data_IF_319173010367
#
_entry.id   IF_319173010367
#
_cell.length_a   1.000
_cell.length_b   1.000
_cell.length_c   1.000
_cell.angle_alpha   90.00
_cell.angle_beta   90.00
_cell.angle_gamma   90.00
#
_symmetry.space_group_name_H-M   'P 1'
#
loop_
_entity.id
_entity.type
_entity.pdbx_description
1 polymer ?
#
# COMPACT_ATOMS: atom_id res chain seq x y z
N UNK A 1 37.53 4.15 69.09
CA UNK A 1 38.36 4.77 67.89
C UNK A 1 36.90 5.11 66.75
N UNK A 2 35.93 5.92 67.30
CA UNK A 2 35.00 5.82 65.87
C UNK A 2 35.46 7.12 64.79
N UNK A 3 35.02 5.87 63.66
CA UNK A 3 35.52 7.02 62.63
C UNK A 3 33.96 7.52 61.81
N UNK A 4 34.52 8.70 61.69
CA UNK A 4 33.62 9.65 61.50
C UNK A 4 33.00 9.65 59.56
N UNK A 5 31.80 8.93 59.79
CA UNK A 5 31.38 9.09 58.28
C UNK A 5 31.35 10.50 57.73
N UNK A 6 31.77 11.16 56.56
CA UNK A 6 31.75 12.38 55.96
C UNK A 6 30.74 12.03 55.20
N UNK A 7 29.84 13.25 55.85
CA UNK A 7 28.66 13.19 55.22
C UNK A 7 28.82 13.98 54.04
N UNK A 8 28.45 13.54 52.74
CA UNK A 8 28.30 14.53 51.52
C UNK A 8 27.88 16.07 51.67
N UNK A 9 28.23 16.90 50.96
CA UNK A 9 27.20 17.81 50.69
C UNK A 9 25.74 17.77 49.96
N UNK A 10 24.45 18.21 50.01
CA UNK A 10 23.52 17.60 49.43
C UNK A 10 23.40 19.25 48.48
N UNK A 11 23.63 18.31 47.26
CA UNK A 11 23.93 19.42 45.56
C UNK A 11 22.37 19.76 45.87
N UNK A 12 22.28 21.53 46.45
CA UNK A 12 21.29 21.92 46.28
C UNK A 12 21.04 22.08 44.35
N UNK A 13 20.64 21.23 43.63
CA UNK A 13 20.64 21.87 41.82
C UNK A 13 19.32 22.37 42.00
N UNK A 14 19.28 23.88 41.63
CA UNK A 14 18.39 24.50 40.76
C UNK A 14 17.37 23.39 39.72
N UNK A 15 17.21 22.18 39.73
CA UNK A 15 16.57 21.62 38.79
C UNK A 15 15.17 22.03 38.67
N UNK A 16 15.45 22.65 37.60
CA UNK A 16 14.14 23.09 36.59
C UNK A 16 13.34 21.95 36.73
N UNK A 17 11.95 21.73 37.33
CA UNK A 17 11.33 20.36 37.26
C UNK A 17 10.98 20.21 35.63
N UNK A 18 11.68 19.24 35.10
CA UNK A 18 11.22 18.92 33.72
C UNK A 18 9.70 18.93 33.60
N UNK A 19 9.34 20.07 32.68
CA UNK A 19 7.64 19.57 32.09
C UNK A 19 7.16 18.24 32.13
N UNK A 20 6.18 18.15 32.78
CA UNK A 20 5.68 16.75 32.81
C UNK A 20 5.20 16.82 30.93
N UNK A 21 5.66 14.98 30.75
CA UNK A 21 5.80 14.93 29.43
C UNK A 21 4.01 14.92 28.68
N UNK A 22 4.13 15.61 27.61
CA UNK A 22 2.85 15.01 26.98
C UNK A 22 2.22 13.98 26.79
N UNK A 23 0.96 13.17 26.71
CA UNK A 23 0.62 12.10 26.80
C UNK A 23 0.50 11.94 25.06
N UNK A 24 0.64 11.01 24.36
CA UNK A 24 0.36 10.79 23.00
C UNK A 24 -0.59 11.60 22.25
N UNK A 25 -0.62 12.05 21.19
CA UNK A 25 -1.62 12.62 20.79
C UNK A 25 -3.15 11.61 20.62
N UNK A 26 -3.35 10.20 20.26
CA UNK A 26 -4.29 9.50 19.81
C UNK A 26 -5.27 9.56 21.45
N UNK A 27 -4.44 9.86 22.63
CA UNK A 27 -5.52 9.90 23.80
C UNK A 27 -6.26 10.82 23.91
N UNK A 28 -5.69 12.53 23.38
CA UNK A 28 -6.87 13.39 23.26
C UNK A 28 -7.63 13.53 22.08
N UNK A 29 -7.84 12.22 21.26
CA UNK A 29 -8.47 12.49 19.90
C UNK A 29 -9.49 11.62 19.97
N UNK A 30 -10.60 11.75 18.84
CA UNK A 30 -11.34 10.73 18.96
C UNK A 30 -11.42 10.26 17.05
N UNK A 31 -11.50 8.75 17.06
CA UNK A 31 -11.29 8.39 15.83
C UNK A 31 -12.91 8.68 14.98
N UNK A 32 -12.57 9.01 13.65
CA UNK A 32 -13.60 9.03 12.89
C UNK A 32 -13.58 8.20 11.68
N UNK A 33 -14.56 7.73 11.11
CA UNK A 33 -15.61 6.50 10.54
C UNK A 33 -15.94 6.52 9.65
N UNK A 34 -16.32 7.42 8.71
CA UNK A 34 -17.44 7.15 7.98
C UNK A 34 -17.11 7.09 6.56
N UNK A 35 -18.75 6.48 5.55
CA UNK A 35 -19.44 6.39 4.14
C UNK A 35 -19.40 7.85 4.00
N UNK A 36 -19.15 8.19 3.36
CA UNK A 36 -19.25 9.02 2.61
C UNK A 36 -19.63 9.64 1.08
N UNK A 37 -19.39 8.55 0.42
CA UNK A 37 -19.59 8.00 -1.11
C UNK A 37 -20.22 7.16 -1.44
N UNK A 38 -20.92 7.50 -2.13
CA UNK A 38 -21.67 6.20 -2.83
C UNK A 38 -22.02 6.45 -4.35
N UNK A 39 -21.71 5.58 -5.42
CA UNK A 39 -21.46 5.49 -6.70
C UNK A 39 -22.11 4.56 -6.90
N UNK A 40 -23.20 3.93 -8.50
CA UNK A 40 -23.17 2.96 -8.63
C UNK A 40 -23.40 3.48 -10.04
N UNK A 41 -22.29 2.54 -11.16
CA UNK A 41 -22.34 2.70 -12.69
C UNK A 41 -22.46 1.81 -13.17
N UNK A 42 -22.97 1.34 -14.46
CA UNK A 42 -22.48 0.19 -15.47
C UNK A 42 -20.88 0.17 -16.37
N UNK A 43 -20.80 -1.09 -15.74
CA UNK A 43 -19.24 -1.14 -16.84
C UNK A 43 -20.04 -1.23 -18.16
N UNK A 44 -18.93 -1.03 -19.03
CA UNK A 44 -18.94 -0.97 -20.65
C UNK A 44 -18.44 -1.35 -21.41
N UNK A 45 -17.71 -1.63 -22.31
CA UNK A 45 -16.84 -1.45 -23.50
C UNK A 45 -15.68 -0.61 -23.29
N UNK A 46 -16.12 0.47 -22.57
CA UNK A 46 -15.18 1.79 -22.63
C UNK A 46 -14.80 1.67 -20.96
N UNK A 47 -13.20 2.35 -20.65
CA UNK A 47 -13.45 3.08 -19.55
C UNK A 47 -14.57 4.23 -19.33
N UNK A 48 -14.79 4.11 -17.81
CA UNK A 48 -15.47 4.92 -17.82
C UNK A 48 -14.99 6.01 -15.76
N UNK A 49 -15.25 7.01 -15.90
CA UNK A 49 -14.74 7.88 -14.80
C UNK A 49 -15.62 8.05 -13.85
N UNK A 50 -15.81 7.76 -12.74
CA UNK A 50 -16.40 8.33 -11.89
C UNK A 50 -15.96 9.31 -10.60
N UNK A 51 -17.10 9.95 -10.60
CA UNK A 51 -17.33 11.36 -9.72
C UNK A 51 -15.51 11.41 -9.14
N UNK A 52 -15.60 12.17 -8.99
CA UNK A 52 -14.07 12.38 -8.12
C UNK A 52 -14.74 12.98 -6.21
N UNK A 53 -13.96 11.83 -5.63
CA UNK A 53 -14.01 12.17 -4.23
C UNK A 53 -13.39 13.11 -3.75
N UNK A 54 -13.63 13.92 -3.06
CA UNK A 54 -13.19 15.03 -2.29
C UNK A 54 -13.14 14.71 -0.88
N UNK A 55 -12.14 14.43 -0.05
CA UNK A 55 -12.18 14.04 1.27
C UNK A 55 -12.61 15.02 2.36
N UNK A 56 -13.39 14.61 3.53
CA UNK A 56 -13.69 15.66 4.33
C UNK A 56 -12.62 16.23 5.29
N UNK A 57 -12.78 17.36 5.60
CA UNK A 57 -11.81 17.82 6.34
C UNK A 57 -12.20 17.80 7.77
N UNK A 58 -12.08 16.58 8.56
CA UNK A 58 -12.29 16.26 9.55
C UNK A 58 -10.87 16.71 10.53
N UNK A 59 -10.12 17.00 10.38
CA UNK A 59 -9.14 17.01 11.18
C UNK A 59 -8.04 15.83 10.50
N UNK A 60 -7.73 14.67 10.97
CA UNK A 60 -6.55 13.76 10.33
C UNK A 60 -6.66 12.83 9.37
N UNK A 61 -6.75 12.56 8.40
CA UNK A 61 -6.86 11.65 7.38
C UNK A 61 -5.84 10.11 8.13
N UNK A 62 -6.30 8.90 7.82
CA UNK A 62 -5.62 7.93 8.19
C UNK A 62 -5.53 6.77 6.86
N UNK A 63 -6.69 6.56 5.98
CA UNK A 63 -6.91 6.30 4.93
C UNK A 63 -8.35 6.29 4.43
N UNK A 64 -8.33 5.32 3.40
CA UNK A 64 -9.62 4.75 3.35
C UNK A 64 -9.95 3.45 2.79
N UNK A 65 -11.08 3.06 2.66
CA UNK A 65 -11.40 1.72 2.34
C UNK A 65 -12.39 2.03 0.91
N UNK A 66 -11.93 1.54 -0.26
CA UNK A 66 -12.70 1.13 -1.63
C UNK A 66 -13.69 0.37 -1.38
N UNK A 67 -14.87 -0.10 -1.42
CA UNK A 67 -15.81 -1.08 -1.25
C UNK A 67 -16.47 -0.75 -2.81
N UNK A 68 -16.36 -2.19 -3.36
CA UNK A 68 -16.56 -2.50 -5.13
C UNK A 68 -17.15 -3.64 -4.94
N UNK A 69 -18.66 -3.38 -5.31
CA UNK A 69 -19.68 -4.36 -5.42
C UNK A 69 -20.52 -4.31 -7.01
N UNK A 70 -20.15 -5.66 -7.85
CA UNK A 70 -20.70 -5.77 -9.04
C UNK A 70 -21.66 -6.67 -8.96
N UNK A 71 -23.00 -6.09 -9.30
CA UNK A 71 -23.91 -7.15 -9.75
C UNK A 71 -23.72 -7.41 -11.27
N UNK A 72 -23.98 -8.85 -11.63
CA UNK A 72 -24.06 -9.18 -12.64
C UNK A 72 -25.34 -9.37 -13.01
N UNK A 73 -25.77 -9.31 -14.64
CA UNK A 73 -27.26 -10.19 -14.96
C UNK A 73 -26.58 -11.07 -16.25
N UNK A 74 -26.75 -12.35 -15.81
CA UNK A 74 -26.64 -13.63 -16.45
C UNK A 74 -27.72 -14.02 -17.26
N UNK A 75 -27.27 -15.03 -18.38
CA UNK A 75 -28.06 -15.75 -18.92
C UNK A 75 -27.83 -17.54 -18.13
N UNK A 76 -28.48 -18.41 -17.74
CA UNK A 76 -28.19 -20.00 -17.97
C UNK A 76 -27.04 -20.36 -18.71
N UNK A 77 -27.61 -19.79 -19.98
CA UNK A 77 -26.73 -20.68 -21.30
C UNK A 77 -25.34 -19.86 -21.28
N UNK A 78 -24.75 -19.08 -20.27
CA UNK A 78 -23.59 -18.22 -20.33
C UNK A 78 -22.57 -18.45 -19.35
N UNK A 79 -21.54 -18.60 -19.38
CA UNK A 79 -20.26 -19.08 -18.48
C UNK A 79 -19.36 -17.31 -17.99
N UNK A 80 -19.36 -16.78 -16.99
CA UNK A 80 -18.82 -16.02 -16.78
C UNK A 80 -17.53 -16.57 -15.83
N UNK A 81 -16.22 -15.56 -16.16
CA UNK A 81 -15.20 -16.16 -15.86
C UNK A 81 -14.12 -14.80 -15.83
N UNK A 82 -13.38 -14.57 -14.93
CA UNK A 82 -12.52 -13.51 -14.98
C UNK A 82 -11.10 -13.82 -15.75
N UNK A 83 -10.46 -12.56 -15.38
CA UNK A 83 -9.19 -12.71 -16.14
C UNK A 83 -8.44 -12.45 -14.96
N UNK A 84 -7.22 -12.95 -15.39
CA UNK A 84 -5.79 -13.30 -14.17
C UNK A 84 -6.08 -12.37 -12.81
N UNK A 85 -5.74 -11.35 -13.44
CA UNK A 85 -6.46 -9.88 -12.11
C UNK A 85 -7.82 -9.32 -11.93
N UNK A 86 -8.65 -10.10 -12.22
CA UNK A 86 -9.98 -10.34 -11.88
C UNK A 86 -10.13 -10.47 -10.48
N UNK A 87 -11.33 -10.08 -9.91
CA UNK A 87 -12.03 -8.75 -10.11
C UNK A 87 -11.51 -7.54 -9.62
N UNK A 88 -10.41 -7.23 -9.17
CA UNK A 88 -8.96 -6.39 -8.13
C UNK A 88 -8.70 -4.80 -9.63
N UNK A 89 -9.16 -5.78 -11.00
CA UNK A 89 -8.47 -5.21 -11.95
C UNK A 89 -9.77 -3.97 -12.52
N UNK A 90 -11.20 -4.25 -11.67
CA UNK A 90 -12.23 -3.44 -11.99
C UNK A 90 -12.31 -1.68 -12.14
N UNK A 91 -11.16 -1.50 -11.36
CA UNK A 91 -10.58 0.13 -11.45
C UNK A 91 -9.54 -0.04 -12.49
N UNK A 92 -9.21 0.62 -13.49
CA UNK A 92 -8.75 0.72 -14.64
C UNK A 92 -7.03 1.79 -14.00
N UNK A 93 -8.02 3.06 -12.83
CA UNK A 93 -7.00 4.00 -12.32
C UNK A 93 -7.70 4.31 -11.45
N UNK A 94 -6.94 4.38 -9.99
CA UNK A 94 -6.85 4.38 -8.93
C UNK A 94 -5.63 5.83 -8.54
N UNK A 95 -6.14 7.02 -8.27
CA UNK A 95 -5.44 7.97 -8.00
C UNK A 95 -5.64 8.70 -6.66
N UNK A 96 -4.51 8.82 -5.43
CA UNK A 96 -5.22 9.69 -4.30
C UNK A 96 -3.76 10.97 -4.39
N UNK A 97 -4.72 11.97 -5.15
CA UNK A 97 -3.37 13.40 -4.97
C UNK A 97 -3.82 14.35 -3.31
N UNK A 98 -2.85 14.88 -3.46
CA UNK A 98 -2.66 16.11 -3.04
C UNK A 98 -3.40 17.23 -2.49
N UNK A 99 -3.27 18.40 -2.04
CA UNK A 99 -4.24 19.73 -2.37
C UNK A 99 -3.99 20.44 -3.45
N UNK A 100 -2.45 20.30 -4.35
CA UNK A 100 -1.70 20.28 -5.76
C UNK A 100 -2.00 19.77 -6.48
N UNK A 101 -2.90 18.67 -7.04
CA UNK A 101 -3.52 17.43 -7.56
C UNK A 101 -2.07 16.76 -7.79
N UNK A 102 -1.16 16.80 -6.92
CA UNK A 102 0.37 16.08 -7.19
C UNK A 102 -0.14 14.55 -6.56
N UNK A 103 0.26 13.56 -7.20
CA UNK A 103 -0.33 12.00 -7.15
C UNK A 103 0.63 11.93 -6.06
N UNK A 104 -0.07 11.17 -4.47
CA UNK A 104 0.36 10.72 -3.47
C UNK A 104 0.56 9.09 -3.71
N UNK A 105 -0.68 8.33 -4.30
CA UNK A 105 -0.51 7.01 -4.67
C UNK A 105 -1.46 6.89 -5.88
N UNK A 106 -0.23 6.17 -6.66
CA UNK A 106 -0.62 5.94 -8.20
C UNK A 106 -0.33 6.90 -9.06
N UNK A 107 -1.19 7.23 -10.41
CA UNK A 107 -1.87 6.34 -10.76
C UNK A 107 -1.11 4.54 -11.13
N UNK A 108 -2.31 4.15 -10.19
CA UNK A 108 -2.25 2.72 -10.29
C UNK A 108 -3.82 1.98 -11.12
N UNK A 109 -3.69 0.40 -11.18
CA UNK A 109 -4.93 -0.53 -11.36
C UNK A 109 -5.05 -0.26 -9.88
N UNK A 110 -6.90 -1.08 -9.93
CA UNK A 110 -6.92 -2.25 -8.75
C UNK A 110 -6.82 -3.26 -8.26
N UNK A 111 -5.40 -3.72 -8.70
CA UNK A 111 -5.06 -4.96 -9.18
C UNK A 111 -3.46 -4.47 -9.06
N UNK A 112 -3.24 -3.44 -9.05
CA UNK A 112 -1.83 -3.27 -8.55
C UNK A 112 -1.72 -2.57 -6.72
N UNK A 113 -2.79 -2.02 -6.76
CA UNK A 113 -3.19 -1.21 -5.43
C UNK A 113 -3.51 -2.50 -4.34
N UNK A 114 -4.20 -3.65 -5.01
CA UNK A 114 -4.40 -4.82 -4.02
C UNK A 114 -2.99 -5.09 -3.33
N UNK A 115 -2.20 -5.27 -4.51
CA UNK A 115 -0.74 -5.75 -4.54
C UNK A 115 0.01 -5.10 -3.46
N UNK A 116 -0.08 -3.67 -3.37
CA UNK A 116 0.80 -2.33 -2.94
C UNK A 116 0.05 -2.83 -1.00
N UNK A 117 -1.26 -3.16 -1.29
CA UNK A 117 -1.78 -3.48 0.08
C UNK A 117 -1.35 -4.82 0.61
N UNK A 118 -1.74 -5.76 0.15
CA UNK A 118 -1.05 -7.27 0.01
C UNK A 118 0.50 -6.96 0.74
N UNK A 119 1.53 -6.62 -0.35
CA UNK A 119 2.74 -6.85 0.49
C UNK A 119 3.34 -5.20 0.80
N UNK A 120 2.26 -4.32 0.72
CA UNK A 120 2.97 -2.98 1.67
C UNK A 120 2.91 -3.40 3.42
N UNK A 121 2.25 -4.01 4.26
CA UNK A 121 2.43 -4.43 5.77
C UNK A 121 0.95 -4.21 6.00
N UNK A 122 0.01 -3.58 5.00
CA UNK A 122 -1.35 -3.94 5.28
C UNK A 122 -2.47 -4.47 5.71
N UNK A 123 -2.22 -5.80 5.12
CA UNK A 123 -2.75 -7.30 5.36
C UNK A 123 -2.11 -7.56 6.31
N UNK A 124 -3.17 -8.88 7.10
CA UNK A 124 -2.65 -9.39 8.60
C UNK A 124 -2.78 -10.73 7.66
N UNK A 125 -1.48 -11.15 7.33
CA UNK A 125 -1.19 -12.75 7.31
C UNK A 125 -1.96 -13.75 6.15
N UNK A 126 -2.66 -12.83 5.82
CA UNK A 126 -4.21 -13.14 5.07
C UNK A 126 -3.81 -12.88 4.08
N UNK A 127 -4.57 -13.63 2.83
CA UNK A 127 -4.92 -12.48 1.38
C UNK A 127 -6.52 -12.00 1.57
N UNK A 128 -6.28 -10.57 0.70
CA UNK A 128 -7.67 -9.74 0.55
C UNK A 128 -8.30 -10.91 -0.23
N UNK A 129 -8.29 -11.86 -0.92
CA UNK A 129 -9.35 -13.19 -1.08
C UNK A 129 -9.81 -13.69 0.39
N UNK A 130 -9.48 -13.84 1.14
CA UNK A 130 -9.98 -14.39 2.30
C UNK A 130 -10.72 -13.51 3.04
N UNK A 131 -10.66 -12.40 2.78
CA UNK A 131 -12.11 -11.16 3.57
C UNK A 131 -12.96 -11.88 3.66
N UNK A 132 -13.86 -11.59 4.73
CA UNK A 132 -15.26 -11.62 4.62
C UNK A 132 -16.08 -10.26 3.82
N UNK A 133 -15.18 -9.59 2.70
CA UNK A 133 -15.73 -8.79 1.88
C UNK A 133 -15.95 -9.48 0.48
N UNK A 134 -14.69 -10.35 0.36
CA UNK A 134 -14.20 -10.78 -1.07
C UNK A 134 -15.18 -11.80 -1.21
N UNK A 135 -16.37 -11.55 -2.35
CA UNK A 135 -16.91 -12.66 -3.06
C UNK A 135 -16.53 -12.76 -4.43
N UNK A 136 -16.46 -14.02 -5.22
CA UNK A 136 -16.66 -13.79 -6.50
C UNK A 136 -17.40 -14.77 -7.15
N UNK A 137 -18.45 -14.47 -8.15
CA UNK A 137 -19.72 -15.87 -8.52
C UNK A 137 -19.29 -16.13 -10.32
N UNK A 138 -18.10 -17.06 -10.38
CA UNK A 138 -18.11 -17.81 -11.87
C UNK A 138 -19.05 -18.73 -12.38
N UNK A 139 -19.02 -19.13 -13.43
CA UNK A 139 -20.09 -19.88 -14.08
C UNK A 139 -21.47 -19.86 -14.74
N UNK A 140 -22.21 -20.38 -14.93
CA UNK A 140 -23.64 -20.55 -15.56
C UNK A 140 -24.53 -19.57 -14.22
N UNK A 141 -25.64 -19.02 -14.83
CA UNK A 141 -26.53 -18.16 -13.69
C UNK A 141 -26.85 -16.82 -13.65
N UNK A 142 -27.59 -16.84 -13.36
CA UNK A 142 -28.36 -15.00 -13.08
C UNK A 142 -27.45 -14.09 -12.53
N UNK A 143 -26.57 -14.56 -11.70
CA UNK A 143 -25.52 -14.03 -10.94
C UNK A 143 -24.25 -14.28 -11.24
N UNK A 144 -24.20 -14.95 -12.62
CA UNK A 144 -22.79 -15.41 -12.89
C UNK A 144 -21.87 -13.72 -13.12
N UNK A 145 -20.72 -13.81 -12.57
CA UNK A 145 -19.95 -12.37 -12.87
C UNK A 145 -19.86 -11.48 -11.56
N UNK A 146 -20.62 -11.78 -11.50
CA UNK A 146 -20.62 -10.77 -10.03
C UNK A 146 -20.01 -11.06 -8.76
N UNK A 147 -19.33 -10.18 -8.02
CA UNK A 147 -18.29 -9.68 -7.17
C UNK A 147 -18.28 -9.27 -6.43
N UNK A 148 -17.53 -9.27 -5.67
CA UNK A 148 -17.33 -8.20 -4.18
C UNK A 148 -15.90 -8.31 -4.05
N UNK A 149 -14.84 -6.80 -3.36
CA UNK A 149 -13.97 -6.72 -2.84
C UNK A 149 -14.01 -5.55 -1.83
N UNK A 150 -12.61 -5.24 -0.97
CA UNK A 150 -12.58 -4.24 -0.49
C UNK A 150 -11.15 -4.01 -1.03
N UNK A 151 -10.40 -2.97 -1.24
CA UNK A 151 -9.27 -2.10 -1.36
C UNK A 151 -8.80 -1.13 -0.35
N UNK A 152 -7.85 -1.15 0.28
CA UNK A 152 -7.24 -0.05 1.14
C UNK A 152 -6.47 1.02 0.72
N UNK A 153 -6.82 2.27 0.29
CA UNK A 153 -5.95 3.67 -0.02
C UNK A 153 -4.94 3.58 1.05
N UNK A 154 -3.29 3.27 1.25
CA UNK A 154 -2.81 3.05 2.45
C UNK A 154 -2.36 4.66 2.95
N UNK A 155 -3.16 5.26 3.54
CA UNK A 155 -2.55 6.34 3.68
C UNK A 155 -1.39 6.81 5.06
N UNK A 156 -1.70 6.25 6.16
CA UNK A 156 -0.91 6.26 7.26
C UNK A 156 0.20 5.06 6.86
N UNK A 157 1.36 5.49 7.32
CA UNK A 157 2.73 4.32 7.14
C UNK A 157 2.72 3.33 8.01
N UNK A 158 2.08 3.88 9.71
CA UNK A 158 2.51 2.94 10.77
C UNK A 158 0.71 3.09 11.18
N UNK A 159 -0.17 1.91 11.35
CA UNK A 159 -1.35 1.98 12.07
C UNK A 159 -1.54 2.15 13.40
N UNK A 160 -0.30 1.68 14.01
CA UNK A 160 -0.08 1.77 15.58
C UNK A 160 -0.27 2.94 16.04
N UNK A 161 0.30 3.88 15.92
CA UNK A 161 0.34 5.28 16.12
C UNK A 161 0.65 6.49 15.01
N UNK A 162 -0.11 5.96 13.98
CA UNK A 162 -0.35 6.73 13.30
C UNK A 162 0.12 7.52 12.16
N UNK A 163 1.04 7.40 12.41
CA UNK A 163 2.86 7.97 11.80
C UNK A 163 2.41 8.48 10.32
N UNK A 164 2.47 8.99 9.66
CA UNK A 164 2.12 9.42 7.98
C UNK A 164 0.42 9.89 8.15
N UNK A 165 -0.20 9.68 8.85
CA UNK A 165 -1.56 10.66 8.88
C UNK A 165 -1.38 12.10 8.24
N UNK A 166 -2.44 11.91 7.11
CA UNK A 166 -2.35 13.31 6.72
C UNK A 166 -3.66 14.55 7.68
N UNK A 167 -2.61 15.22 7.46
CA UNK A 167 -3.84 16.87 8.14
C UNK A 167 -4.41 17.73 7.15
N UNK A 168 -5.67 17.60 7.52
CA UNK A 168 -7.07 17.57 6.87
C UNK A 168 -7.98 18.04 7.15
N UNK A 169 -7.75 19.17 7.63
CA UNK A 169 -8.65 20.65 8.23
C UNK A 169 -9.24 21.94 7.43
N UNK A 170 -8.60 22.31 6.41
CA UNK A 170 -8.75 23.11 4.93
C UNK A 170 -9.75 22.77 4.56
N UNK A 171 -10.97 23.86 4.40
CA UNK A 171 -11.77 23.23 2.88
C UNK A 171 -11.47 23.84 1.76
N UNK A 172 -10.37 24.81 1.71
CA UNK A 172 -9.82 25.29 0.32
C UNK A 172 -8.39 24.62 0.31
N UNK A 173 -7.84 23.63 0.69
CA UNK A 173 -6.96 23.36 0.17
C UNK A 173 -7.58 21.44 0.74
N UNK A 174 -7.84 20.47 -0.57
CA UNK A 174 -8.46 19.25 0.08
C UNK A 174 -7.81 18.35 -0.44
N UNK A 175 -7.56 17.06 0.00
CA UNK A 175 -7.05 15.65 -0.63
C UNK A 175 -8.49 15.26 -1.70
N UNK A 176 -7.92 14.67 -2.87
CA UNK A 176 -8.68 13.78 -3.81
C UNK A 176 -8.53 12.47 -4.41
N UNK A 177 -9.30 11.73 -4.59
CA UNK A 177 -9.29 9.95 -4.78
C UNK A 177 -9.97 10.68 -6.09
N UNK A 178 -9.70 10.13 -7.14
CA UNK A 178 -10.08 10.08 -8.41
C UNK A 178 -10.30 8.05 -8.70
N UNK A 179 -10.86 7.93 -9.45
CA UNK A 179 -11.48 6.36 -9.86
C UNK A 179 -11.98 6.35 -11.20
N UNK A 180 -11.49 5.37 -11.67
CA UNK A 180 -11.81 4.80 -13.28
C UNK A 180 -12.00 3.63 -13.30
N UNK A 181 -13.29 3.51 -14.04
CA UNK A 181 -13.40 1.98 -13.95
C UNK A 181 -12.88 1.46 -15.45
N UNK A 182 -12.54 0.36 -15.35
CA UNK A 182 -12.22 -0.47 -16.22
C UNK A 182 -13.35 -1.22 -17.15
N UNK A 183 -12.75 -1.96 -18.33
CA UNK A 183 -13.68 -2.56 -19.46
C UNK A 183 -14.06 -3.76 -19.14
N UNK A 184 -15.25 -3.85 -19.65
CA UNK A 184 -15.52 -5.52 -19.18
C UNK A 184 -14.33 -6.47 -19.33
N UNK A 185 -14.05 -6.80 -20.85
CA UNK A 185 -12.73 -7.34 -21.35
C UNK A 185 -11.93 -7.58 -20.52
N UNK A 186 -11.48 -6.41 -19.83
CA UNK A 186 -10.36 -6.36 -18.83
C UNK A 186 -10.41 -6.93 -17.40
N UNK A 187 -11.93 -7.51 -17.37
CA UNK A 187 -12.06 -7.84 -15.72
C UNK A 187 -12.37 -9.29 -16.09
N UNK A 188 -13.16 -9.88 -17.11
CA UNK A 188 -13.89 -10.69 -17.54
C UNK A 188 -12.87 -11.70 -18.68
N UNK A 189 -12.87 -12.90 -18.85
CA UNK A 189 -12.23 -13.49 -19.63
C UNK A 189 -13.31 -14.17 -20.46
N UNK A 190 -14.42 -14.34 -19.97
CA UNK A 190 -15.77 -14.31 -20.58
C UNK A 190 -16.53 -13.86 -19.72
N UNK A 191 -17.38 -12.91 -20.57
CA UNK A 191 -18.29 -11.64 -20.13
C UNK A 191 -19.49 -12.19 -19.95
N UNK A 192 -20.07 -11.53 -18.51
CA UNK A 192 -21.88 -11.80 -18.33
C UNK A 192 -22.64 -11.66 -19.78
N UNK A 193 -23.59 -11.77 -19.99
CA UNK A 193 -24.33 -11.49 -21.33
C UNK A 193 -25.21 -10.14 -21.48
N UNK A 194 -25.31 -9.88 -20.32
CA UNK A 194 -26.21 -8.71 -20.33
C UNK A 194 -25.83 -7.26 -19.97
N UNK A 195 -25.50 -7.39 -18.48
CA UNK A 195 -24.66 -5.82 -17.92
C UNK A 195 -24.21 -6.45 -16.76
N UNK A 196 -23.00 -5.57 -16.18
CA UNK A 196 -22.32 -5.25 -14.83
C UNK A 196 -22.76 -4.14 -14.41
N UNK A 197 -23.60 -3.64 -12.95
CA UNK A 197 -23.34 -2.58 -12.39
C UNK A 197 -22.71 -2.44 -11.01
N UNK A 198 -21.88 -1.90 -11.22
CA UNK A 198 -20.82 -1.52 -10.24
C UNK A 198 -21.41 -0.90 -8.96
N UNK A 199 -21.46 -0.69 -8.02
CA UNK A 199 -21.78 0.09 -6.91
C UNK A 199 -20.21 0.20 -6.30
N UNK A 200 -19.67 1.81 -6.44
CA UNK A 200 -18.39 2.26 -5.45
C UNK A 200 -18.99 2.81 -4.36
N UNK A 201 -18.18 2.47 -3.08
CA UNK A 201 -18.24 2.70 -1.61
C UNK A 201 -17.41 3.53 -1.32
N UNK A 202 -16.75 4.84 -0.46
CA UNK A 202 -15.60 4.92 0.09
C UNK A 202 -15.74 5.45 1.72
N UNK A 203 -15.39 4.72 2.26
CA UNK A 203 -15.09 4.58 3.92
C UNK A 203 -13.67 5.43 4.42
N UNK A 204 -13.88 6.66 4.59
CA UNK A 204 -12.63 7.61 4.60
C UNK A 204 -12.69 7.59 6.50
N UNK A 205 -11.41 7.17 7.34
CA UNK A 205 -11.00 6.76 8.59
C UNK A 205 -9.58 7.84 8.90
N UNK A 206 -9.83 8.14 10.16
CA UNK A 206 -8.97 9.21 10.62
C UNK A 206 -9.66 9.73 12.08
N UNK A 207 -8.57 10.72 12.64
CA UNK A 207 -8.95 11.41 13.75
C UNK A 207 -9.15 12.62 13.44
N UNK A 208 -10.56 13.04 14.55
CA UNK A 208 -10.58 14.43 15.13
C UNK A 208 -9.29 15.62 15.95
N UNK A 209 -9.52 16.39 15.72
CA UNK A 209 -8.44 17.07 16.42
C UNK A 209 -8.47 16.86 17.72
N UNK A 210 -7.50 16.73 18.56
CA UNK A 210 -6.93 16.56 19.59
C UNK A 210 -7.88 17.21 20.99
N UNK A 211 -8.60 17.26 21.51
CA UNK A 211 -9.17 17.78 22.75
C UNK A 211 -8.31 18.71 23.55
N UNK A 212 -7.07 18.18 23.14
CA UNK A 212 -5.37 18.97 24.16
C UNK A 212 -5.53 18.22 25.94
N UNK A 213 -6.28 18.13 26.06
CA UNK A 213 -6.56 17.17 27.63
C UNK A 213 -7.16 15.93 27.34
N UNK A 214 -6.85 14.80 28.00
CA UNK A 214 -7.07 13.51 27.79
C UNK A 214 -8.32 13.05 28.88
N UNK A 215 -9.05 12.06 29.18
CA UNK A 215 -10.44 11.72 30.43
C UNK A 215 -9.65 11.67 31.60
N UNK A 216 -8.55 11.65 31.67
CA UNK A 216 -7.78 11.68 32.68
C UNK A 216 -7.24 13.44 33.27
N UNK A 217 -7.41 14.27 32.71
CA UNK A 217 -7.49 15.35 32.38
C UNK A 217 -5.43 16.15 32.17
N UNK A 218 -4.98 14.80 31.56
CA UNK A 218 -3.39 14.97 31.24
C UNK A 218 -3.43 16.05 29.84
N UNK A 219 -2.47 16.72 29.72
CA UNK A 219 -2.45 17.97 28.99
C UNK A 219 -1.79 16.81 27.64
N UNK A 220 -2.28 16.63 26.21
CA UNK A 220 -1.97 15.74 25.44
C UNK A 220 -1.02 16.32 24.37
N UNK A 221 -0.43 15.74 23.48
CA UNK A 221 0.29 16.62 22.13
C UNK A 221 -1.18 16.60 21.21
N UNK A 222 -1.05 18.07 21.04
CA UNK A 222 -1.84 18.56 19.75
C UNK A 222 -2.21 18.09 18.52
N UNK A 223 -1.01 17.42 18.03
CA UNK A 223 -0.67 17.04 16.76
C UNK A 223 -0.03 15.39 17.06
N UNK A 224 -0.49 14.34 15.66
CA UNK A 224 0.06 12.80 15.16
C UNK A 224 1.62 13.15 15.74
N UNK A 225 2.77 11.64 15.77
CA UNK A 225 3.61 11.55 15.83
C UNK A 225 4.18 12.42 13.99
N UNK A 226 5.26 12.88 14.52
CA UNK A 226 6.14 13.25 13.24
C UNK A 226 4.95 13.71 12.04
N UNK A 227 3.91 14.31 11.74
CA UNK A 227 3.50 15.74 11.36
C UNK A 227 4.13 16.24 10.03
N UNK A 228 3.56 15.68 8.84
CA UNK A 228 3.83 15.84 7.52
C UNK A 228 5.24 15.08 7.08
N UNK A 229 4.71 13.64 7.69
CA UNK A 229 5.99 12.61 7.26
C UNK A 229 4.64 12.18 6.17
N UNK A 230 5.19 11.68 5.20
CA UNK A 230 4.39 11.15 3.89
C UNK A 230 4.95 9.81 3.51
N UNK A 231 3.87 9.19 3.37
CA UNK A 231 4.46 7.82 2.34
C UNK A 231 4.27 7.84 0.99
N UNK A 232 4.81 7.64 -0.13
CA UNK A 232 4.29 7.81 -1.49
C UNK A 232 4.13 6.45 -1.88
N UNK A 233 3.55 6.18 -3.27
CA UNK A 233 3.19 5.15 -3.67
C UNK A 233 3.66 5.31 -5.12
N UNK A 234 4.25 4.91 -5.95
CA UNK A 234 4.82 5.22 -7.48
C UNK A 234 4.47 3.77 -8.17
N UNK A 235 3.95 3.87 -9.31
CA UNK A 235 4.49 2.49 -10.03
C UNK A 235 5.02 3.10 -11.51
N UNK A 236 6.50 2.52 -11.73
CA UNK A 236 7.15 2.51 -12.89
C UNK A 236 6.91 1.57 -13.58
N UNK A 237 6.44 1.55 -15.07
CA UNK A 237 6.26 0.59 -16.31
C UNK A 237 7.54 0.33 -17.22
N UNK A 238 8.06 -0.45 -17.19
CA UNK A 238 9.51 -0.34 -18.19
C UNK A 238 9.08 -1.60 -19.05
N UNK A 239 9.08 -1.14 -20.21
CA UNK A 239 9.51 -2.50 -21.56
C UNK A 239 10.69 -3.21 -21.42
N UNK A 240 10.67 -4.14 -21.31
CA UNK A 240 12.23 -4.90 -21.89
C UNK A 240 11.90 -6.27 -22.79
N UNK A 241 13.27 -6.10 -23.43
CA UNK A 241 13.03 -7.46 -24.19
C UNK A 241 13.66 -8.51 -23.32
N UNK A 242 13.52 -9.74 -23.63
CA UNK A 242 14.38 -11.05 -22.86
C UNK A 242 15.76 -10.78 -23.51
N UNK A 243 16.40 -11.29 -22.49
CA UNK A 243 18.04 -11.12 -21.90
C UNK A 243 18.27 -10.38 -21.06
N UNK A 244 19.37 -10.06 -20.99
CA UNK A 244 20.25 -8.92 -19.92
C UNK A 244 19.39 -7.47 -19.70
N UNK A 245 19.07 -7.55 -18.75
CA UNK A 245 18.33 -5.98 -18.39
C UNK A 245 19.35 -5.47 -17.36
N UNK A 246 19.14 -3.91 -17.73
CA UNK A 246 19.74 -2.81 -16.65
C UNK A 246 18.53 -1.60 -16.24
N UNK A 247 17.38 -1.66 -15.44
CA UNK A 247 16.61 -0.91 -15.41
C UNK A 247 16.65 0.07 -14.21
N UNK A 248 17.71 1.49 -13.99
CA UNK A 248 17.29 2.63 -13.56
C UNK A 248 16.12 2.93 -13.07
N UNK A 249 16.35 2.86 -11.58
CA UNK A 249 15.02 3.33 -10.88
C UNK A 249 15.37 5.26 -10.46
N UNK A 250 14.82 5.86 -11.47
CA UNK A 250 15.38 7.22 -10.77
C UNK A 250 13.60 8.14 -10.50
N UNK A 251 13.54 7.98 -10.37
CA UNK A 251 12.17 8.53 -9.92
C UNK A 251 11.81 9.41 -8.68
N UNK A 252 12.51 8.58 -7.57
CA UNK A 252 12.30 8.59 -6.11
C UNK A 252 13.31 9.44 -5.30
N UNK A 253 12.75 9.80 -4.49
CA UNK A 253 14.11 10.62 -3.39
C UNK A 253 12.96 10.33 -2.12
N UNK A 254 14.42 9.77 -0.73
CA UNK A 254 13.62 9.97 0.47
C UNK A 254 14.10 8.41 0.91
N UNK A 255 13.32 7.93 1.69
CA UNK A 255 13.67 6.80 2.69
C UNK A 255 12.67 5.28 1.74
N UNK A 256 13.25 4.68 1.25
CA UNK A 256 12.49 3.64 0.41
C UNK A 256 12.56 2.35 1.67
N UNK A 257 10.86 2.56 1.82
CA UNK A 257 10.29 1.32 2.57
C UNK A 257 10.10 0.33 2.41
N UNK A 258 9.45 -0.02 0.42
CA UNK A 258 9.52 -1.41 0.28
C UNK A 258 9.89 -1.17 -1.24
N UNK A 259 9.98 -1.98 -2.44
CA UNK A 259 9.69 -2.44 -3.65
C UNK A 259 9.03 -3.77 -4.04
N UNK A 260 7.63 -3.62 -4.83
CA UNK A 260 7.60 -4.63 -5.41
C UNK A 260 7.73 -4.91 -6.80
N UNK A 261 8.24 -6.25 -7.30
CA UNK A 261 8.59 -6.23 -8.57
C UNK A 261 7.61 -7.08 -9.01
N UNK A 262 6.78 -7.02 -10.26
CA UNK A 262 5.98 -7.51 -11.45
C UNK A 262 6.91 -7.67 -12.86
N UNK A 263 6.75 -9.17 -13.41
CA UNK A 263 6.96 -9.15 -14.58
C UNK A 263 5.79 -9.61 -15.87
N UNK A 264 5.52 -9.40 -16.32
CA UNK A 264 4.07 -9.64 -17.53
C UNK A 264 5.05 -9.84 -18.81
N UNK A 265 4.52 -10.91 -19.62
CA UNK A 265 4.97 -11.42 -20.39
C UNK A 265 3.92 -10.27 -22.10
N UNK A 266 4.44 -10.37 -23.27
CA UNK A 266 3.98 -9.55 -23.71
C UNK A 266 2.46 -9.75 -24.46
N UNK A 267 1.79 -11.14 -23.57
CA UNK A 267 0.17 -10.56 -23.63
C UNK A 267 -0.11 -10.08 -22.40
N UNK A 268 0.51 -9.31 -21.37
CA UNK A 268 0.51 -8.69 -20.32
C UNK A 268 0.28 -10.11 -18.97
N UNK A 269 0.17 -11.13 -19.49
CA UNK A 269 0.40 -12.55 -18.41
C UNK A 269 0.92 -12.27 -17.23
N UNK A 270 0.89 -12.22 -16.03
CA UNK A 270 1.72 -12.58 -14.86
C UNK A 270 1.87 -13.62 -14.65
N UNK A 271 1.55 -14.88 -14.94
CA UNK A 271 1.45 -16.04 -14.94
C UNK A 271 2.93 -16.90 -15.51
N UNK A 272 2.46 -16.11 -16.57
CA UNK A 272 3.50 -16.17 -17.58
C UNK A 272 4.79 -15.37 -17.70
N UNK A 273 4.77 -14.15 -17.45
CA UNK A 273 5.81 -13.27 -16.79
C UNK A 273 6.60 -14.11 -15.58
N UNK A 274 6.19 -14.43 -14.74
CA UNK A 274 6.80 -15.83 -13.88
C UNK A 274 7.65 -16.37 -14.27
N UNK A 275 7.94 -17.32 -14.98
CA UNK A 275 8.54 -17.96 -15.35
C UNK A 275 9.59 -17.47 -16.28
N UNK A 276 9.53 -16.18 -17.10
CA UNK A 276 10.43 -15.45 -17.74
C UNK A 276 11.39 -14.45 -16.64
N UNK A 277 10.99 -14.47 -15.17
CA UNK A 277 11.25 -13.58 -14.08
C UNK A 277 13.11 -14.04 -13.70
N UNK A 278 13.77 -12.93 -13.80
CA UNK A 278 15.06 -12.98 -13.55
C UNK A 278 15.71 -13.32 -12.34
N UNK A 279 16.51 -15.07 -12.66
CA UNK A 279 16.80 -15.52 -11.79
C UNK A 279 18.55 -15.92 -12.06
N UNK A 280 19.54 -15.01 -11.13
CA UNK A 280 19.26 -14.47 -10.08
C UNK A 280 18.99 -13.11 -10.49
N UNK A 281 17.88 -12.50 -9.39
CA UNK A 281 17.52 -11.12 -9.86
C UNK A 281 18.32 -9.97 -8.91
N UNK A 282 19.07 -8.99 -9.21
CA UNK A 282 20.07 -8.11 -8.72
C UNK A 282 19.61 -7.01 -8.41
N UNK A 283 19.54 -6.29 -7.18
CA UNK A 283 19.39 -4.65 -7.19
C UNK A 283 20.85 -4.17 -6.71
N UNK A 284 21.18 -3.30 -7.57
CA UNK A 284 22.34 -2.31 -7.35
C UNK A 284 21.97 -1.41 -6.64
N UNK A 285 23.19 -0.58 -5.53
CA UNK A 285 22.70 0.35 -5.13
C UNK A 285 24.17 0.83 -5.34
N UNK A 286 24.28 2.43 -5.70
CA UNK A 286 25.59 2.79 -6.26
C UNK A 286 26.66 1.41 -6.58
N UNK A 287 27.40 1.83 -6.35
CA UNK A 287 28.84 0.54 -6.43
C UNK A 287 28.68 -1.01 -5.89
N UNK A 288 27.26 -0.78 -4.90
CA UNK A 288 27.49 -2.26 -4.30
C UNK A 288 26.00 -3.45 -4.61
N UNK A 289 25.90 -4.90 -4.50
CA UNK A 289 24.81 -5.16 -4.99
C UNK A 289 24.62 -5.80 -3.40
N UNK A 290 23.18 -4.85 -2.51
CA UNK A 290 22.94 -4.97 -1.60
C UNK A 290 22.23 -6.69 -1.48
N UNK A 291 21.49 -6.68 -3.00
CA UNK A 291 20.64 -8.00 -3.15
C UNK A 291 21.23 -8.47 -4.27
N UNK A 292 21.31 -9.94 -4.15
CA UNK A 292 21.01 -10.63 -5.49
C UNK A 292 20.16 -11.67 -4.99
N UNK A 293 19.33 -12.31 -5.37
CA UNK A 293 18.54 -13.48 -5.04
C UNK A 293 18.17 -14.50 -6.15
N UNK A 294 18.27 -15.61 -5.68
CA UNK A 294 17.64 -16.94 -6.46
C UNK A 294 16.45 -16.57 -6.15
N UNK A 295 15.19 -16.66 -7.51
CA UNK A 295 13.74 -16.64 -6.94
C UNK A 295 13.12 -17.83 -6.31
N UNK A 296 13.44 -18.98 -5.84
CA UNK A 296 12.78 -19.96 -5.16
C UNK A 296 13.49 -19.26 -3.73
N UNK A 297 14.56 -18.58 -3.19
CA UNK A 297 14.68 -17.91 -1.84
C UNK A 297 13.69 -17.29 -2.00
N UNK A 298 13.53 -16.31 -2.62
CA UNK A 298 12.97 -15.05 -2.58
C UNK A 298 11.23 -15.28 -2.45
N UNK A 299 11.08 -16.55 -3.27
CA UNK A 299 9.89 -17.06 -2.77
C UNK A 299 9.33 -17.64 -1.23
N UNK A 300 10.66 -18.60 -0.55
CA UNK A 300 10.74 -18.55 0.62
C UNK A 300 10.73 -17.33 1.33
N UNK A 301 11.51 -16.69 1.23
CA UNK A 301 10.90 -15.15 1.99
C UNK A 301 10.13 -14.47 1.70
N UNK A 302 9.40 -14.37 1.37
CA UNK A 302 7.59 -14.24 1.42
C UNK A 302 6.83 -14.87 1.98
N UNK A 303 7.07 -15.84 2.00
CA UNK A 303 6.31 -16.98 3.45
C UNK A 303 7.18 -16.50 5.07
N UNK A 304 8.41 -15.97 4.73
CA UNK A 304 8.88 -15.76 6.66
C UNK A 304 8.61 -14.37 6.68
N UNK A 305 8.26 -13.44 5.70
CA UNK A 305 8.24 -11.72 5.94
C UNK A 305 6.85 -11.01 5.79
N UNK A 306 5.88 -12.32 5.14
CA UNK A 306 4.19 -11.64 5.18
C UNK A 306 3.41 -12.77 5.47
N UNK A 307 4.22 -14.33 6.10
CA UNK A 307 3.26 -15.42 6.42
C UNK A 307 2.29 -15.80 4.98
N UNK A 308 2.75 -15.81 4.18
CA UNK A 308 2.02 -16.01 2.93
C UNK A 308 2.33 -17.50 2.63
N UNK A 309 1.58 -18.44 1.74
CA UNK A 309 2.50 -19.95 1.38
C UNK A 309 3.31 -19.52 0.22
N UNK A 310 4.16 -20.61 0.09
CA UNK A 310 4.96 -20.43 -0.84
C UNK A 310 4.55 -21.07 -2.33
N UNK A 311 3.54 -21.43 -1.90
CA UNK A 311 2.76 -22.61 -3.20
C UNK A 311 2.49 -21.42 -4.43
N UNK A 312 2.57 -21.95 -5.29
CA UNK A 312 2.07 -21.38 -6.86
C UNK A 312 0.52 -20.73 -6.52
N UNK A 313 -0.38 -19.39 -6.72
CA UNK A 313 -1.29 -19.06 -6.86
C UNK A 313 -2.48 -19.96 -7.56
N UNK A 314 -3.43 -20.58 -6.78
CA UNK A 314 -4.71 -20.95 -7.18
C UNK A 314 -5.89 -20.66 -6.78
N UNK A 315 -6.85 -20.50 -7.78
CA UNK A 315 -7.95 -20.33 -8.06
C UNK A 315 -8.47 -20.56 -6.85
N UNK A 316 -8.30 -21.69 -6.25
CA UNK A 316 -8.94 -22.14 -5.16
C UNK A 316 -8.23 -21.88 -3.85
N UNK A 317 -7.30 -21.59 -3.47
CA UNK A 317 -6.37 -21.56 -2.22
C UNK A 317 -5.71 -19.95 -2.03
N UNK A 318 -6.58 -19.18 -1.09
CA UNK A 318 -6.56 -17.66 -0.69
C UNK A 318 -5.47 -17.49 -0.77
N UNK A 319 -4.43 -18.14 -0.26
CA UNK A 319 -3.17 -18.15 1.11
C UNK A 319 -2.13 -18.48 0.11
N UNK A 320 -1.82 -18.33 -1.20
CA UNK A 320 -0.84 -18.01 -2.09
C UNK A 320 -0.47 -17.64 -2.63
N UNK A 321 0.81 -17.75 -2.76
CA UNK A 321 1.88 -16.59 -3.54
C UNK A 321 1.33 -16.15 -4.92
N UNK A 322 1.21 -14.77 -4.91
CA UNK A 322 0.94 -14.08 -6.76
C UNK A 322 2.09 -14.34 -7.29
N UNK A 323 1.46 -15.07 -8.36
CA UNK A 323 3.06 -15.12 -9.28
C UNK A 323 2.90 -14.44 -10.27
N UNK A 324 4.74 -13.86 -10.35
CA UNK A 324 4.94 -12.89 -10.88
C UNK A 324 5.40 -11.47 -10.08
N UNK A 325 5.22 -11.76 -8.60
CA UNK A 325 5.11 -10.54 -8.05
C UNK A 325 6.39 -11.16 -7.07
N UNK A 326 7.13 -9.98 -6.78
CA UNK A 326 8.41 -10.32 -5.83
C UNK A 326 8.42 -8.82 -5.17
N UNK A 327 7.82 -8.86 -3.83
CA UNK A 327 8.25 -7.89 -2.71
C UNK A 327 9.28 -7.80 -2.41
N UNK A 328 10.06 -6.44 -1.95
CA UNK A 328 11.21 -6.48 -1.38
C UNK A 328 11.38 -5.57 -0.17
N UNK A 329 10.77 -5.82 0.92
CA UNK A 329 10.86 -4.99 1.87
C UNK A 329 12.57 -4.63 2.47
N UNK A 330 12.42 -3.29 2.64
CA UNK A 330 13.37 -2.58 3.72
C UNK A 330 13.73 -2.99 4.92
N UNK A 331 12.23 -3.08 5.73
CA UNK A 331 12.72 -2.76 7.24
C UNK A 331 12.42 -4.35 7.59
N UNK A 332 12.89 -4.58 8.38
CA UNK A 332 13.83 -6.07 9.78
C UNK A 332 12.63 -6.45 10.03
N UNK A 333 11.30 -5.82 10.61
CA UNK A 333 10.05 -6.68 10.65
C UNK A 333 9.00 -6.49 9.94
N UNK A 334 9.11 -6.21 9.12
CA UNK A 334 8.30 -6.28 8.04
C UNK A 334 6.87 -7.21 7.59
N UNK A 335 5.58 -7.25 8.04
CA UNK A 335 4.76 -8.37 7.70
C UNK A 335 4.51 -8.93 9.09
N UNK A 336 5.31 -9.02 9.93
CA UNK A 336 5.50 -9.76 11.75
C UNK A 336 4.40 -9.47 11.75
N UNK A 337 4.04 -8.36 12.07
CA UNK A 337 3.04 -7.43 12.85
C UNK A 337 2.48 -6.54 11.83
N UNK A 338 1.25 -6.64 10.74
CA UNK A 338 0.81 -5.29 10.23
C UNK A 338 0.01 -4.13 10.89
N UNK A 339 0.95 -2.83 10.98
CA UNK A 339 0.80 -1.68 11.46
C UNK A 339 1.94 -1.34 12.44
N UNK A 340 2.62 -2.30 12.75
CA UNK A 340 3.40 -2.56 14.28
C UNK A 340 5.07 -2.31 14.10
N UNK A 341 5.14 -2.25 12.71
CA UNK A 341 7.03 -2.07 11.95
C UNK A 341 7.59 -1.28 12.81
N UNK A 342 8.87 -1.63 12.65
CA UNK A 342 9.54 -0.78 13.76
C UNK A 342 10.19 0.68 12.80
N UNK A 343 10.07 0.51 11.59
CA UNK A 343 10.91 1.36 10.52
C UNK A 343 12.31 1.67 10.47
N UNK A 344 12.96 0.56 10.72
CA UNK A 344 14.68 0.24 10.73
C UNK A 344 14.23 -0.18 9.32
N UNK A 345 15.53 0.49 9.23
CA UNK A 345 16.41 -0.15 7.36
C UNK A 345 16.06 -0.16 6.52
N UNK A 346 14.70 1.19 6.28
CA UNK A 346 14.56 2.00 5.49
C UNK A 346 15.82 2.35 3.89
N UNK A 347 15.83 1.91 3.11
CA UNK A 347 16.69 2.35 1.97
C UNK A 347 16.74 3.62 1.90
N UNK A 348 18.06 4.44 2.34
CA UNK A 348 18.36 5.94 2.25
C UNK A 348 18.78 6.29 0.76
N UNK A 349 17.68 7.15 -0.29
CA UNK A 349 17.64 7.70 -1.67
C UNK A 349 17.88 8.99 -1.77
N UNK A 350 18.95 9.39 -2.44
CA UNK A 350 18.84 10.27 -3.01
C UNK A 350 18.58 10.97 -4.16
N UNK A 351 18.65 12.31 -4.93
CA UNK A 351 18.71 11.86 -6.53
C UNK A 351 20.39 11.93 -6.79
N UNK A 352 21.21 11.97 -6.27
CA UNK A 352 22.32 11.45 -6.86
C UNK A 352 22.88 10.07 -6.17
N UNK A 353 21.70 9.03 -5.66
CA UNK A 353 21.70 8.08 -5.45
C UNK A 353 21.74 6.78 -7.03
N UNK A 354 22.18 6.10 -7.41
CA UNK A 354 21.89 5.07 -8.85
C UNK A 354 21.22 4.00 -7.56
N UNK A 355 19.83 3.82 -8.06
CA UNK A 355 18.81 2.20 -8.18
C UNK A 355 19.18 1.63 -8.83
N UNK A 356 19.69 0.19 -9.62
CA UNK A 356 19.24 -0.25 -10.74
C UNK A 356 19.12 -1.70 -10.29
N UNK A 357 18.06 -2.21 -11.03
CA UNK A 357 17.98 -3.62 -11.32
C UNK A 357 18.38 -4.21 -12.62
N UNK A 358 19.15 -5.40 -12.50
CA UNK A 358 19.65 -6.43 -13.50
C UNK A 358 19.32 -7.86 -13.16
N UNK A 359 19.43 -8.36 -14.49
CA UNK A 359 19.17 -9.97 -14.40
C UNK A 359 19.30 -9.99 -15.66
N UNK A 360 18.57 -11.30 -15.61
CA UNK A 360 18.47 -12.00 -17.47
C UNK A 360 16.65 -12.07 -17.17
N UNK A 361 15.92 -11.91 -18.34
CA UNK A 361 14.67 -12.04 -18.44
C UNK A 361 14.53 -13.57 -19.50
N UNK A 362 13.87 -14.22 -19.07
CA UNK A 362 13.81 -15.42 -19.90
C UNK A 362 12.77 -15.57 -21.09
N UNK A 363 12.46 -16.36 -21.69
CA UNK A 363 11.12 -16.19 -22.45
C UNK A 363 11.59 -15.75 -23.68
N UNK A 364 10.79 -15.11 -24.69
CA UNK A 364 11.31 -14.59 -26.06
C UNK A 364 10.36 -13.28 -26.34
N UNK A 365 10.87 -12.36 -26.40
CA UNK A 365 9.97 -11.35 -27.33
C UNK A 365 9.83 -9.96 -26.15
N UNK A 366 8.45 -9.48 -25.75
CA UNK A 366 8.94 -8.14 -25.15
C UNK A 366 8.33 -8.07 -24.13
N UNK A 367 8.59 -7.89 -22.84
CA UNK A 367 8.05 -7.82 -21.49
C UNK A 367 7.85 -6.85 -20.80
N UNK A 368 6.88 -6.40 -19.86
CA UNK A 368 6.20 -5.51 -19.06
C UNK A 368 7.19 -5.35 -17.69
N UNK A 369 8.00 -4.85 -17.56
CA UNK A 369 8.62 -4.65 -15.96
C UNK A 369 8.08 -3.44 -15.07
N UNK A 370 7.01 -3.94 -13.93
CA UNK A 370 6.66 -2.77 -13.24
C UNK A 370 7.06 -3.00 -12.25
N UNK A 371 7.11 -1.98 -11.62
CA UNK A 371 8.01 -1.45 -10.11
C UNK A 371 7.02 -0.77 -9.16
N UNK A 372 6.48 -0.38 -8.06
CA UNK A 372 5.83 -0.43 -7.16
C UNK A 372 6.93 0.07 -6.09
N UNK A 373 7.44 1.63 -6.13
CA UNK A 373 7.94 2.36 -5.18
C UNK A 373 7.26 2.92 -3.97
N UNK A 374 7.33 1.98 -2.97
CA UNK A 374 6.98 2.79 -1.61
C UNK A 374 8.32 3.58 -0.92
N UNK A 375 8.44 4.87 -1.06
CA UNK A 375 8.87 5.87 -0.40
C UNK A 375 8.40 6.63 0.97
N UNK A 376 9.30 6.90 1.40
CA UNK A 376 8.78 7.74 2.55
C UNK A 376 9.81 9.00 2.54
N UNK A 377 9.10 10.25 3.03
CA UNK A 377 9.56 11.46 3.08
C UNK A 377 9.20 11.85 4.50
N UNK A 378 10.31 12.06 5.27
CA UNK A 378 10.22 12.40 7.05
C UNK A 378 10.31 13.67 6.75
N UNK A 379 9.07 14.09 7.91
CA UNK A 379 8.86 15.28 9.08
C UNK A 379 10.31 16.09 8.59
N UNK A 380 10.20 17.57 7.88
CA UNK A 380 11.31 18.23 8.07
C UNK A 380 12.64 17.77 7.51
N UNK A 381 12.56 16.57 6.63
CA UNK A 381 13.68 15.77 6.07
C UNK A 381 14.46 15.01 6.82
N UNK A 382 14.32 15.46 8.33
CA UNK A 382 15.10 14.49 9.03
C UNK A 382 14.59 13.05 8.95
N UNK A 383 14.97 12.09 8.94
CA UNK A 383 15.20 10.61 9.12
C UNK A 383 14.50 10.71 11.03
N UNK A 384 15.36 10.90 11.75
CA UNK A 384 15.37 10.76 13.42
C UNK A 384 13.97 10.90 13.24
N UNK A 385 12.94 11.66 13.09
CA UNK A 385 11.74 11.56 13.13
C UNK A 385 10.53 10.89 12.72
N UNK A 386 10.87 9.61 12.29
CA UNK A 386 10.27 8.74 11.80
C UNK A 386 10.54 7.19 13.07
N UNK A 387 11.37 7.29 13.80
CA UNK A 387 11.90 6.54 15.16
C UNK A 387 11.22 7.01 16.47
N UNK A 388 10.82 8.58 16.53
CA UNK A 388 10.18 8.95 17.51
C UNK A 388 11.42 9.60 18.71
N UNK A 389 12.59 10.05 17.80
CA UNK A 389 13.79 10.84 18.65
C UNK A 389 14.09 10.34 19.83
N UNK A 390 14.28 9.07 20.16
CA UNK A 390 14.93 8.27 20.81
C UNK A 390 17.07 8.34 20.48
#
# INVERSE_FOLDING_TARGET
MDTAVAERPAQTGNGKAAAPALRPFITGTRPIDRQIYDNTTVMTTGTVRLPTYTLDTDGYTRGMYILCEATAVNTTASTAAFTEDGPFIAFATIQFSDTNNKPIIGPMTGHDLAMVVKYGGYAFSDDAKNSCAYSVTTGTGTSGGSFRFIIRVPIELVRRDGLGALLNKSASAVYKLDLTLNTLASVYSDDPTTSVSIRTRIQQFGWMDSDKVDYMKNATDPNPPALNTMQYWDKQTLVVNAGAINLPLNTFNGLVRNLVWELRDSNQSRTAGDNDFPDPFEVHYDKTVPVSRNKNVWRHMITEDFGYSAATEATATPLSRDNGIYPLPYNVDYGLKPGAESRFGYLPVSAATSVVARGTVGGSGSHTFNVFVNYVWPANGDPKSLTGGR
#
